data_IF_628660579918
#
_entry.id   IF_628660579918
#
_cell.length_a   1.000
_cell.length_b   1.000
_cell.length_c   1.000
_cell.angle_alpha   90.00
_cell.angle_beta   90.00
_cell.angle_gamma   90.00
#
_symmetry.space_group_name_H-M   'P 1'
#
loop_
_entity.id
_entity.type
_entity.pdbx_description
1 polymer ?
#
# COMPACT_ATOMS: atom_id res chain seq x y z
N UNK A 1 45.30 -9.11 32.86
CA UNK A 1 44.45 -9.64 34.25
C UNK A 1 43.06 -10.38 33.18
N UNK A 2 42.66 -11.08 32.94
CA UNK A 2 41.36 -11.88 32.53
C UNK A 2 40.46 -12.31 33.74
N UNK A 3 39.34 -11.10 32.83
CA UNK A 3 38.15 -11.34 33.97
C UNK A 3 37.57 -12.74 33.93
N UNK A 4 37.05 -12.97 35.24
CA UNK A 4 36.61 -14.36 35.53
C UNK A 4 35.35 -14.66 34.73
N UNK A 5 35.25 -15.93 34.30
CA UNK A 5 34.26 -16.44 33.56
C UNK A 5 32.87 -15.97 33.94
N UNK A 6 32.61 -16.05 35.11
CA UNK A 6 31.54 -15.78 35.84
C UNK A 6 30.92 -14.63 36.01
N UNK A 7 31.52 -13.76 35.51
CA UNK A 7 30.90 -12.01 34.55
C UNK A 7 30.72 -11.95 33.50
N UNK A 8 31.02 -13.29 32.37
CA UNK A 8 30.14 -12.91 31.40
C UNK A 8 28.87 -13.30 31.25
N UNK A 9 28.12 -12.62 30.57
CA UNK A 9 26.51 -12.32 30.34
C UNK A 9 26.49 -13.61 29.65
N UNK A 10 26.06 -14.86 29.23
CA UNK A 10 26.00 -15.35 28.15
C UNK A 10 25.36 -14.55 27.14
N UNK A 11 25.25 -14.31 25.63
CA UNK A 11 24.44 -13.85 24.80
C UNK A 11 23.60 -14.82 24.90
N UNK A 12 22.17 -13.88 25.03
CA UNK A 12 21.14 -14.62 24.48
C UNK A 12 21.29 -15.91 23.49
N UNK A 13 20.53 -16.58 24.02
CA UNK A 13 20.40 -18.02 22.29
C UNK A 13 20.30 -16.78 21.17
N UNK A 14 20.71 -17.56 20.27
CA UNK A 14 20.48 -17.27 19.03
C UNK A 14 19.06 -18.04 18.30
N UNK A 15 18.40 -18.06 18.63
CA UNK A 15 17.33 -18.31 18.61
C UNK A 15 16.67 -16.96 17.16
N UNK A 16 17.53 -17.99 16.03
CA UNK A 16 16.45 -17.95 14.69
C UNK A 16 15.76 -16.41 14.51
N UNK A 17 15.75 -15.33 14.48
CA UNK A 17 15.24 -14.65 13.93
C UNK A 17 15.72 -14.65 12.31
N UNK A 18 15.15 -15.17 11.80
CA UNK A 18 15.11 -15.17 10.33
C UNK A 18 14.95 -14.00 9.81
N UNK A 19 15.95 -13.01 10.08
CA UNK A 19 15.51 -11.55 8.85
C UNK A 19 15.78 -11.44 8.20
N UNK A 20 15.71 -12.55 7.45
CA UNK A 20 15.83 -13.11 6.27
C UNK A 20 15.03 -14.24 5.51
N UNK A 21 13.93 -13.86 6.47
CA UNK A 21 12.30 -14.67 5.03
C UNK A 21 12.83 -14.25 4.89
N UNK A 22 12.64 -14.93 3.42
CA UNK A 22 12.87 -14.19 1.60
C UNK A 22 11.58 -13.60 0.85
N UNK A 23 11.59 -11.96 1.46
CA UNK A 23 10.26 -11.82 1.15
C UNK A 23 9.86 -12.11 -0.40
N UNK A 24 9.05 -12.95 -0.61
CA UNK A 24 8.27 -13.39 -1.93
C UNK A 24 7.59 -11.78 -2.40
N UNK A 25 7.74 -11.66 -3.62
CA UNK A 25 7.28 -10.79 -4.20
C UNK A 25 5.78 -10.86 -3.88
N UNK A 26 4.79 -9.70 -3.13
CA UNK A 26 3.52 -9.81 -2.62
C UNK A 26 3.41 -10.30 -1.02
N UNK A 27 4.71 -10.58 -0.45
CA UNK A 27 4.71 -11.12 0.96
C UNK A 27 4.80 -9.63 1.95
N UNK A 28 3.66 -9.94 3.07
CA UNK A 28 3.78 -8.48 4.14
C UNK A 28 4.91 -9.04 5.02
N UNK A 29 5.75 -8.26 5.08
CA UNK A 29 6.31 -8.85 6.85
C UNK A 29 5.45 -8.78 8.30
N UNK A 30 6.15 -9.72 8.78
CA UNK A 30 5.07 -10.27 10.14
C UNK A 30 4.70 -9.09 11.07
N UNK A 31 6.11 -7.64 10.48
CA UNK A 31 5.64 -6.56 11.67
C UNK A 31 4.37 -5.80 10.73
N UNK A 32 4.35 -5.78 9.33
CA UNK A 32 3.77 -4.87 8.75
C UNK A 32 2.26 -5.51 8.99
N UNK A 33 1.89 -6.82 8.81
CA UNK A 33 1.06 -7.12 9.62
C UNK A 33 0.17 -6.60 10.94
N UNK A 34 1.21 -7.09 11.68
CA UNK A 34 1.22 -6.55 13.33
C UNK A 34 0.54 -4.90 13.15
N UNK A 35 1.20 -4.44 12.56
CA UNK A 35 1.08 -2.75 12.22
C UNK A 35 -0.71 -2.47 12.25
N UNK A 36 -1.24 -3.69 10.88
CA UNK A 36 -2.65 -2.98 10.52
C UNK A 36 -3.04 -3.71 11.28
N UNK A 37 -2.77 -4.96 11.97
CA UNK A 37 -3.84 -5.04 13.05
C UNK A 37 -3.92 -4.52 14.15
N UNK A 38 -3.28 -3.78 14.70
CA UNK A 38 -3.13 -2.35 15.56
C UNK A 38 -3.92 -1.15 15.30
N UNK A 39 -3.74 -0.92 13.93
CA UNK A 39 -4.04 0.60 13.25
C UNK A 39 -5.88 0.22 13.25
N UNK A 40 -5.49 -0.93 12.55
CA UNK A 40 -7.14 -1.24 11.92
C UNK A 40 -8.12 -2.34 12.77
N UNK A 41 -8.41 -2.52 13.60
CA UNK A 41 -8.76 -3.97 14.04
C UNK A 41 -10.09 -4.06 13.88
N UNK A 42 -11.05 -3.04 13.81
CA UNK A 42 -12.56 -3.30 13.44
C UNK A 42 -13.04 -2.76 12.00
N UNK A 43 -11.71 -2.90 10.59
CA UNK A 43 -12.24 -2.31 9.58
C UNK A 43 -13.10 -2.46 8.67
N UNK A 44 -13.70 -3.92 9.14
CA UNK A 44 -14.83 -4.30 8.52
C UNK A 44 -16.36 -4.13 9.13
N UNK A 45 -16.31 -3.47 10.07
CA UNK A 45 -17.52 -3.04 10.99
C UNK A 45 -18.06 -1.77 10.85
N UNK A 46 -18.81 -1.59 9.44
CA UNK A 46 -19.39 -0.30 9.51
C UNK A 46 -19.69 0.42 10.40
N UNK A 47 -20.41 -0.04 12.09
CA UNK A 47 -20.63 1.21 12.69
C UNK A 47 -19.46 2.11 13.12
N UNK A 48 -17.92 1.36 13.08
CA UNK A 48 -16.72 1.49 13.38
C UNK A 48 -16.08 2.33 12.46
N UNK A 49 -15.89 2.00 11.62
CA UNK A 49 -15.12 2.68 10.23
C UNK A 49 -16.16 3.80 9.57
N UNK A 50 -16.22 4.47 10.54
CA UNK A 50 -16.44 5.47 9.70
C UNK A 50 -15.39 6.52 9.15
N UNK A 51 -15.69 7.64 8.42
CA UNK A 51 -14.77 8.70 8.11
C UNK A 51 -13.71 8.88 8.92
N UNK A 52 -13.98 8.96 10.32
CA UNK A 52 -13.31 9.77 11.29
C UNK A 52 -12.17 9.00 11.90
N UNK A 53 -12.55 7.74 11.84
CA UNK A 53 -12.10 6.56 12.23
C UNK A 53 -10.73 5.96 11.66
N UNK A 54 -10.87 6.49 9.77
CA UNK A 54 -9.93 6.68 8.96
C UNK A 54 -9.10 7.83 8.95
N UNK A 55 -9.62 8.70 9.46
CA UNK A 55 -8.67 9.96 9.17
C UNK A 55 -7.89 9.97 10.66
N UNK A 56 -8.34 9.55 11.89
CA UNK A 56 -7.74 9.39 12.94
C UNK A 56 -6.32 8.24 13.10
N UNK A 57 -6.74 7.44 12.25
CA UNK A 57 -5.71 6.30 11.96
C UNK A 57 -4.88 6.37 10.44
N UNK A 58 -4.05 7.14 10.28
CA UNK A 58 -3.70 7.61 8.90
C UNK A 58 -2.44 7.21 9.42
N UNK A 59 -1.68 6.49 8.62
CA UNK A 59 -0.21 6.10 8.29
C UNK A 59 0.52 6.77 7.24
N UNK A 60 1.33 7.44 8.09
CA UNK A 60 2.24 8.54 6.76
C UNK A 60 3.83 7.47 7.06
N UNK A 61 4.35 7.08 5.62
CA UNK A 61 5.93 6.73 5.58
C UNK A 61 6.25 8.21 4.82
N UNK A 62 8.06 7.47 4.58
CA UNK A 62 8.77 8.16 3.42
C UNK A 62 8.87 8.20 2.37
N UNK A 63 8.19 7.23 1.99
CA UNK A 63 8.36 6.75 0.49
C UNK A 63 6.98 6.22 0.08
N UNK A 64 6.69 6.56 -1.25
CA UNK A 64 5.49 6.07 -1.95
C UNK A 64 5.43 4.65 -1.93
N UNK A 65 6.83 3.62 -2.58
CA UNK A 65 6.56 2.17 -2.52
C UNK A 65 6.04 1.86 -0.81
N UNK A 66 6.46 2.38 -0.02
CA UNK A 66 5.89 1.90 1.14
C UNK A 66 4.46 2.27 1.35
N UNK A 67 3.98 3.08 1.07
CA UNK A 67 2.66 3.48 1.23
C UNK A 67 1.42 2.49 -0.11
N UNK A 68 2.02 1.78 -1.07
CA UNK A 68 1.37 1.41 -1.86
C UNK A 68 1.23 -0.08 -1.17
N UNK A 69 2.23 -0.92 -0.70
CA UNK A 69 2.46 -2.20 -0.02
C UNK A 69 1.55 -1.94 1.10
N UNK A 70 1.63 -0.52 1.93
CA UNK A 70 0.59 -0.61 3.14
C UNK A 70 -0.60 -0.73 2.46
N UNK A 71 -1.17 0.42 1.31
CA UNK A 71 -2.48 0.27 1.49
C UNK A 71 -3.02 -0.90 0.86
N UNK A 72 -1.91 -1.63 -0.07
CA UNK A 72 -2.28 -3.24 -0.65
C UNK A 72 -3.05 -3.69 0.65
N UNK A 73 -2.00 -4.17 1.92
CA UNK A 73 -1.88 -4.96 2.54
C UNK A 73 -3.41 -4.91 3.61
N UNK A 74 -3.99 -3.17 3.68
CA UNK A 74 -5.33 -3.02 4.21
C UNK A 74 -6.00 -2.94 3.64
N UNK A 75 -6.12 -3.13 1.90
CA UNK A 75 -7.40 -3.52 1.16
C UNK A 75 -7.44 -4.76 0.88
N UNK A 76 -6.24 -5.87 1.29
CA UNK A 76 -6.50 -7.03 1.26
C UNK A 76 -7.50 -7.44 2.54
N UNK A 77 -7.45 -7.13 3.79
CA UNK A 77 -8.46 -6.78 4.97
C UNK A 77 -9.63 -6.69 4.51
N UNK A 78 -10.03 -5.91 3.91
CA UNK A 78 -11.48 -5.64 3.95
C UNK A 78 -12.21 -6.19 3.53
N UNK A 79 -13.37 -6.70 3.81
CA UNK A 79 -14.31 -7.72 3.14
C UNK A 79 -15.08 -7.40 1.86
N UNK A 80 -15.72 -7.76 0.99
CA UNK A 80 -16.05 -7.65 -0.01
C UNK A 80 -15.27 -7.75 -1.26
N UNK A 81 -16.05 -7.39 -2.47
CA UNK A 81 -15.15 -8.23 -3.97
C UNK A 81 -14.15 -6.90 -4.30
N UNK A 82 -13.30 -7.28 -4.74
CA UNK A 82 -12.56 -6.12 -5.33
C UNK A 82 -13.21 -6.14 -7.20
N UNK A 83 -12.90 -4.78 -7.35
CA UNK A 83 -13.67 -4.11 -8.44
C UNK A 83 -12.21 -3.77 -9.49
N UNK A 84 -12.04 -3.78 -10.21
CA UNK A 84 -10.89 -3.37 -11.08
C UNK A 84 -10.96 -2.61 -12.28
N UNK A 85 -10.89 -1.78 -12.31
CA UNK A 85 -10.81 -0.50 -12.90
C UNK A 85 -9.56 -0.60 -13.89
N UNK A 86 -10.00 -0.05 -15.11
CA UNK A 86 -8.40 -0.26 -15.90
C UNK A 86 -8.69 0.98 -17.04
N UNK A 87 -7.59 2.19 -16.89
CA UNK A 87 -7.79 3.25 -17.88
C UNK A 87 -7.79 3.01 -19.21
N UNK A 88 -7.83 4.10 -19.79
CA UNK A 88 -7.68 3.90 -21.35
C UNK A 88 -6.57 5.01 -22.16
N UNK A 89 -5.59 4.90 -22.19
CA UNK A 89 -4.46 5.50 -22.58
C UNK A 89 -4.49 6.00 -23.92
N UNK A 90 -3.98 7.40 -23.93
CA UNK A 90 -3.85 7.52 -25.37
C UNK A 90 -2.91 8.89 -25.66
N UNK A 91 -1.80 8.64 -26.39
CA UNK A 91 -1.15 9.89 -26.48
C UNK A 91 -2.13 11.13 -27.61
N UNK A 92 -1.94 12.44 -27.10
CA UNK A 92 -2.65 12.83 -28.37
C UNK A 92 -2.05 13.37 -29.55
N UNK A 93 -0.73 12.98 -29.74
CA UNK A 93 0.09 13.83 -30.97
C UNK A 93 -0.01 11.87 -31.96
N UNK A 94 -0.75 11.01 -31.53
CA UNK A 94 -0.41 9.52 -31.90
C UNK A 94 -1.45 9.24 -33.04
N UNK A 95 -2.34 9.99 -33.80
CA UNK A 95 -3.28 10.46 -34.64
C UNK A 95 -2.78 8.81 -35.82
N UNK A 96 -1.45 9.07 -36.35
CA UNK A 96 -1.01 8.84 -37.41
C UNK A 96 0.57 7.88 -37.28
N UNK A 97 0.68 7.38 -35.67
CA UNK A 97 2.12 6.72 -36.25
C UNK A 97 2.23 5.78 -34.94
N UNK A 98 1.54 5.30 -34.29
CA UNK A 98 1.16 4.17 -33.19
C UNK A 98 2.69 3.37 -32.46
N UNK A 99 3.58 4.80 -32.26
CA UNK A 99 4.52 5.26 -31.72
C UNK A 99 4.58 4.05 -30.68
N UNK A 100 3.98 3.98 -29.71
CA UNK A 100 3.90 3.07 -28.38
C UNK A 100 2.53 1.71 -28.36
N UNK A 101 3.28 0.81 -28.41
CA UNK A 101 1.92 -0.55 -27.89
C UNK A 101 1.61 0.16 -26.61
N UNK A 102 0.13 0.06 -26.85
CA UNK A 102 -0.47 0.10 -25.25
C UNK A 102 -0.23 -0.63 -24.03
N UNK A 103 0.48 -1.90 -24.19
CA UNK A 103 1.47 -2.53 -23.49
C UNK A 103 2.08 -1.66 -22.49
N UNK A 104 2.79 -0.84 -23.26
CA UNK A 104 3.64 0.18 -22.77
C UNK A 104 3.15 1.06 -21.85
N UNK A 105 2.22 1.75 -22.34
CA UNK A 105 1.29 2.64 -22.02
C UNK A 105 0.68 2.26 -20.69
N UNK A 106 0.01 1.44 -20.90
CA UNK A 106 -0.20 0.49 -19.11
C UNK A 106 0.73 0.06 -18.18
N UNK A 107 2.44 0.22 -18.68
CA UNK A 107 3.18 0.23 -17.98
C UNK A 107 3.47 1.13 -17.20
N UNK A 108 3.30 2.94 -17.39
CA UNK A 108 3.61 4.20 -17.22
C UNK A 108 3.32 4.14 -15.54
N UNK A 109 3.71 4.22 -14.93
CA UNK A 109 3.42 4.60 -13.30
C UNK A 109 4.08 5.68 -13.27
N UNK A 110 3.72 7.54 -13.42
CA UNK A 110 4.61 8.60 -13.07
C UNK A 110 3.45 9.26 -11.78
N UNK A 111 4.00 9.48 -11.49
CA UNK A 111 3.39 10.84 -10.26
C UNK A 111 2.78 11.84 -10.98
N UNK A 112 1.69 11.58 -10.12
CA UNK A 112 0.53 12.48 -10.78
C UNK A 112 -0.54 11.98 -12.03
N UNK A 113 -0.61 10.85 -12.14
CA UNK A 113 -1.21 10.48 -12.76
C UNK A 113 -1.74 9.00 -12.31
N UNK A 114 -3.52 8.64 -12.57
CA UNK A 114 -3.39 7.10 -12.19
C UNK A 114 -2.93 6.27 -12.18
N UNK A 115 -2.50 4.80 -12.11
CA UNK A 115 -2.16 3.38 -12.41
C UNK A 115 -3.23 2.95 -13.13
N UNK A 116 -2.76 2.54 -14.10
CA UNK A 116 -3.74 1.73 -15.27
C UNK A 116 -4.39 1.24 -14.64
N UNK A 117 -4.10 0.38 -13.78
CA UNK A 117 -4.87 -0.52 -13.28
C UNK A 117 -5.43 -0.32 -11.16
N UNK A 118 -6.72 -0.31 -11.20
CA UNK A 118 -7.12 0.75 -9.77
C UNK A 118 -7.90 -0.64 -9.55
N UNK A 119 -8.04 -1.17 -8.41
CA UNK A 119 -8.28 -2.22 -7.63
C UNK A 119 -9.04 -1.69 -6.34
N UNK A 120 -10.68 -1.45 -6.39
CA UNK A 120 -11.27 -0.86 -4.94
C UNK A 120 -11.95 -2.40 -4.48
N UNK A 121 -12.25 -2.02 -3.04
CA UNK A 121 -13.27 -2.68 -2.44
C UNK A 121 -14.11 -1.70 -1.54
N UNK A 122 -15.36 -2.38 -1.34
CA UNK A 122 -16.41 -1.80 -0.70
C UNK A 122 -16.12 -1.24 0.65
N UNK A 123 -15.80 -0.03 1.10
CA UNK A 123 -15.67 0.47 2.75
C UNK A 123 -14.08 0.63 2.59
N UNK A 124 -12.88 0.58 1.41
CA UNK A 124 -12.12 1.60 1.56
C UNK A 124 -12.04 2.60 1.27
N UNK A 125 -11.17 3.38 2.25
CA UNK A 125 -11.17 5.01 1.94
C UNK A 125 -10.33 5.31 0.85
N UNK A 126 -10.92 6.01 0.15
CA UNK A 126 -10.44 6.98 -1.31
C UNK A 126 -9.72 8.24 -1.21
N UNK A 127 -8.73 8.77 -1.63
CA UNK A 127 -8.29 10.19 -1.99
C UNK A 127 -8.90 10.78 -3.47
N UNK A 128 -8.93 11.69 -3.48
CA UNK A 128 -9.42 12.11 -5.02
C UNK A 128 -8.14 12.86 -5.68
N UNK A 129 -7.63 12.44 -6.78
CA UNK A 129 -6.12 13.14 -7.10
C UNK A 129 -6.48 14.15 -7.89
N UNK A 130 -7.58 14.46 -8.28
CA UNK A 130 -8.42 15.94 -9.44
C UNK A 130 -9.68 16.41 -8.94
N UNK A 131 -9.74 17.69 -9.09
CA UNK A 131 -11.08 18.20 -8.86
C UNK A 131 -12.16 17.70 -9.67
N UNK A 132 -13.63 17.53 -9.29
CA UNK A 132 -14.48 17.35 -10.13
C UNK A 132 -15.08 18.38 -10.66
N UNK A 133 -15.00 19.39 -10.56
CA UNK A 133 -15.29 20.56 -11.08
C UNK A 133 -14.50 21.74 -10.81
N UNK A 134 -13.41 21.96 -11.67
CA UNK A 134 -12.67 23.16 -11.76
C UNK A 134 -13.11 24.72 -11.88
N UNK A 135 -14.46 24.35 -12.78
CA UNK A 135 -14.84 25.40 -12.70
C UNK A 135 -15.78 26.36 -11.49
N UNK A 136 -16.10 25.08 -10.56
CA UNK A 136 -16.58 25.86 -9.53
C UNK A 136 -15.38 25.63 -8.06
N UNK A 137 -13.92 25.53 -8.59
CA UNK A 137 -13.00 25.52 -7.85
C UNK A 137 -13.08 24.06 -6.95
N UNK A 138 -13.68 23.27 -6.85
CA UNK A 138 -14.07 21.69 -6.40
C UNK A 138 -13.42 21.00 -6.75
#
# INVERSE_FOLDING_TARGET
MKLPRSMLIDDPPEDEVDEDEVIAPGAIPSDLKRLIDVMYPDVNNQAIATDEYFANRTVLTTTNVMVHRINDAVAARLDGDAHEYRSIDKLQDDEDRNFFEPEILNSVNINGIPPHKLTLKKGAPIMLMRNLNPDLGL
#
